data_IF_825331156494
#
_entry.id   IF_825331156494
#
_cell.length_a   1.000
_cell.length_b   1.000
_cell.length_c   1.000
_cell.angle_alpha   90.00
_cell.angle_beta   90.00
_cell.angle_gamma   90.00
#
_symmetry.space_group_name_H-M   'P 1'
#
loop_
_entity.id
_entity.type
_entity.pdbx_description
1 polymer ?
#
# COMPACT_ATOMS: atom_id res chain seq x y z
N UNK A 1 9.54 14.76 -18.04
CA UNK A 1 8.38 14.21 -19.26
C UNK A 1 7.59 12.94 -18.48
N UNK A 2 9.17 12.38 -17.97
CA UNK A 2 8.78 10.73 -17.89
C UNK A 2 8.37 10.52 -16.53
N UNK A 3 8.90 11.54 -15.51
CA UNK A 3 8.41 11.56 -14.06
C UNK A 3 6.69 11.30 -13.67
N UNK A 4 6.15 12.44 -14.36
CA UNK A 4 4.74 12.54 -14.81
C UNK A 4 4.13 11.71 -15.31
N UNK A 5 4.17 10.92 -16.19
CA UNK A 5 3.51 9.68 -16.28
C UNK A 5 3.67 8.60 -15.49
N UNK A 6 4.64 7.93 -14.65
CA UNK A 6 5.20 7.25 -13.59
C UNK A 6 3.92 8.03 -12.47
N UNK A 7 4.24 8.72 -12.19
CA UNK A 7 2.92 9.71 -11.18
C UNK A 7 1.53 9.11 -11.48
N UNK A 8 1.21 9.36 -13.07
CA UNK A 8 -0.17 9.16 -13.24
C UNK A 8 -0.20 7.90 -13.44
N UNK A 9 0.04 7.15 -13.74
CA UNK A 9 0.23 5.46 -13.71
C UNK A 9 0.26 5.50 -12.44
N UNK A 10 0.75 5.12 -11.41
CA UNK A 10 0.80 4.88 -10.10
C UNK A 10 -0.49 5.52 -9.66
N UNK A 11 -0.91 6.72 -9.70
CA UNK A 11 -2.54 7.65 -9.30
C UNK A 11 -3.34 6.69 -9.79
N UNK A 12 -3.37 6.45 -11.05
CA UNK A 12 -4.67 5.75 -11.83
C UNK A 12 -4.94 4.09 -11.48
N UNK A 13 -3.20 3.55 -11.20
CA UNK A 13 -3.11 2.24 -10.56
C UNK A 13 -3.55 2.10 -8.97
N UNK A 14 -3.25 3.16 -8.15
CA UNK A 14 -3.48 3.20 -6.90
C UNK A 14 -5.33 3.42 -6.40
N UNK A 15 -5.80 4.38 -7.73
CA UNK A 15 -7.53 4.73 -7.28
C UNK A 15 -8.19 3.61 -7.95
N UNK A 16 -7.51 2.89 -9.15
CA UNK A 16 -8.08 1.20 -9.14
C UNK A 16 -8.22 0.29 -8.16
N UNK A 17 -6.78 0.06 -7.51
CA UNK A 17 -6.87 -0.77 -6.33
C UNK A 17 -7.53 -0.11 -5.42
N UNK A 18 -7.98 1.08 -4.86
CA UNK A 18 -9.02 1.60 -3.74
C UNK A 18 -10.03 1.20 -4.46
N UNK A 19 -10.68 1.27 -5.42
CA UNK A 19 -12.25 0.85 -5.84
C UNK A 19 -11.92 -0.52 -5.94
N UNK A 20 -11.28 -1.53 -6.26
CA UNK A 20 -11.39 -2.47 -6.29
C UNK A 20 -11.39 -3.12 -4.84
N UNK A 21 -10.75 -2.40 -3.65
CA UNK A 21 -11.11 -2.75 -2.47
C UNK A 21 -12.05 -2.13 -2.10
N UNK A 22 -12.71 -1.01 -2.06
CA UNK A 22 -13.89 -0.77 -1.91
C UNK A 22 -14.90 -1.48 -1.86
N UNK A 23 -15.24 -2.07 -3.22
CA UNK A 23 -16.01 -3.22 -3.68
C UNK A 23 -16.22 -4.33 -3.41
N UNK A 24 -14.98 -4.86 -3.18
CA UNK A 24 -14.33 -6.22 -2.32
C UNK A 24 -15.48 -5.97 -0.50
N UNK A 25 -15.52 -4.77 -0.44
CA UNK A 25 -15.62 -4.21 0.93
C UNK A 25 -17.09 -3.87 1.63
N UNK A 26 -18.25 -4.68 0.28
CA UNK A 26 -19.25 -4.43 1.03
C UNK A 26 -20.22 -5.68 1.79
N UNK A 27 -19.40 -7.33 1.76
CA UNK A 27 -20.18 -8.29 2.27
C UNK A 27 -19.80 -8.78 3.69
N UNK A 28 -19.00 -8.97 3.56
CA UNK A 28 -17.90 -9.15 5.22
C UNK A 28 -16.47 -8.59 5.40
N UNK A 29 -16.52 -7.39 5.69
CA UNK A 29 -15.35 -6.60 5.14
C UNK A 29 -14.67 -6.48 6.57
N UNK A 30 -15.51 -6.16 7.74
CA UNK A 30 -14.44 -5.75 8.91
C UNK A 30 -13.58 -6.71 9.44
N UNK A 31 -13.66 -7.94 8.94
CA UNK A 31 -12.29 -9.22 9.39
C UNK A 31 -10.85 -8.92 8.32
N UNK A 32 -11.60 -9.07 6.86
CA UNK A 32 -10.84 -9.09 5.67
C UNK A 32 -9.76 -7.50 5.73
N UNK A 33 -10.53 -5.95 6.33
CA UNK A 33 -10.13 -5.02 6.96
C UNK A 33 -8.80 -5.28 8.05
N UNK A 34 -9.78 -5.77 8.62
CA UNK A 34 -8.40 -5.83 10.11
C UNK A 34 -7.19 -6.47 9.63
N UNK A 35 -7.52 -7.76 8.99
CA UNK A 35 -6.09 -8.72 8.13
C UNK A 35 -5.84 -8.05 7.36
N UNK A 36 -6.31 -7.34 6.58
CA UNK A 36 -5.30 -6.57 5.27
C UNK A 36 -4.25 -5.67 6.08
N UNK A 37 -5.23 -4.79 6.89
CA UNK A 37 -4.36 -3.66 7.66
C UNK A 37 -3.21 -4.51 8.82
N UNK A 38 -3.39 -5.49 9.22
CA UNK A 38 -2.54 -6.15 10.12
C UNK A 38 -1.28 -6.43 9.62
N UNK A 39 -1.79 -7.18 7.91
CA UNK A 39 -0.43 -7.82 7.20
C UNK A 39 0.14 -6.85 6.12
N UNK A 40 -0.87 -5.57 6.14
CA UNK A 40 -0.27 -4.61 5.11
C UNK A 40 0.78 -3.92 6.57
N UNK A 41 0.31 -3.73 7.45
CA UNK A 41 1.33 -2.85 8.66
C UNK A 41 2.59 -4.24 9.09
N UNK A 42 2.15 -4.86 9.36
CA UNK A 42 3.92 -6.40 8.90
C UNK A 42 4.42 -6.12 7.84
N UNK A 43 4.27 -5.99 7.18
CA UNK A 43 4.90 -5.65 5.85
C UNK A 43 5.80 -4.08 5.33
N UNK A 44 4.49 -3.23 5.92
CA UNK A 44 4.68 -1.85 6.21
C UNK A 44 6.14 -1.74 7.12
N UNK A 45 5.97 -2.20 8.14
CA UNK A 45 7.21 -2.43 9.23
C UNK A 45 8.52 -2.94 8.75
N UNK A 46 8.53 -3.85 8.34
CA UNK A 46 9.48 -4.70 7.66
C UNK A 46 10.28 -3.63 6.23
N UNK A 47 9.01 -3.22 5.34
CA UNK A 47 10.09 -2.58 4.66
C UNK A 47 10.95 -1.01 5.10
N UNK A 48 9.76 -0.52 6.15
CA UNK A 48 10.40 0.61 6.94
C UNK A 48 12.34 0.37 7.80
N UNK A 49 11.46 -0.77 8.57
CA UNK A 49 12.48 -1.06 9.19
C UNK A 49 14.11 -1.32 8.12
N UNK A 50 13.89 -2.32 7.15
CA UNK A 50 14.85 -2.23 6.13
C UNK A 50 15.66 -1.30 5.76
N UNK A 51 15.00 -0.34 5.56
CA UNK A 51 15.00 1.22 4.65
C UNK A 51 15.94 2.16 5.75
N UNK A 52 15.28 1.73 7.01
CA UNK A 52 15.93 2.38 8.07
C UNK A 52 17.72 2.33 8.27
N UNK A 53 17.70 0.96 8.32
CA UNK A 53 18.77 -0.09 8.33
C UNK A 53 19.78 -0.22 7.41
N UNK A 54 18.83 0.72 6.63
CA UNK A 54 20.13 1.37 5.26
C UNK A 54 20.58 2.80 5.70
N UNK A 55 19.80 3.33 5.82
CA UNK A 55 19.94 4.95 6.47
C UNK A 55 21.24 5.51 7.87
N UNK A 56 21.37 4.23 8.47
CA UNK A 56 21.96 4.02 9.72
C UNK A 56 23.60 3.40 9.76
N UNK A 57 24.35 3.55 8.54
CA UNK A 57 25.60 3.42 8.33
C UNK A 57 26.34 4.68 7.45
N UNK A 58 26.44 5.85 8.17
CA UNK A 58 27.00 6.74 7.97
C UNK A 58 27.42 7.59 8.89
#
# INVERSE_FOLDING_TARGET
>A
MKEKAIVSTATLLTSLLAYWYAREMQKDTNAYIILGGFVGSLIGETIVETRNKNGNNS
#
